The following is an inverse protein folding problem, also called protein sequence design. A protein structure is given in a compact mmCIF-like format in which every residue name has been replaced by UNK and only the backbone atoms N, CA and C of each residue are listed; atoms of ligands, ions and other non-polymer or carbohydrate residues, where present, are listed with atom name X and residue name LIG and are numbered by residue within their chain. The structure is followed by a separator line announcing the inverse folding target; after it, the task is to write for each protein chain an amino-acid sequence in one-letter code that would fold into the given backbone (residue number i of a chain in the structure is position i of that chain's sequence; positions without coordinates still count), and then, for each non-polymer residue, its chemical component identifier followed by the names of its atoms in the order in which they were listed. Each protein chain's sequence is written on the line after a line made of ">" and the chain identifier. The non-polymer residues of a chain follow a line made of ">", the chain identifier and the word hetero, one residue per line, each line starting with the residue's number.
data_IF_266251379211
#
_entry.id   IF_266251379211
#
_cell.length_a   1.000
_cell.length_b   1.000
_cell.length_c   1.000
_cell.angle_alpha   90.00
_cell.angle_beta   90.00
_cell.angle_gamma   90.00
#
_symmetry.space_group_name_H-M   'P 1'
#
loop_
_entity.id
_entity.type
_entity.pdbx_description
1 polymer ?
#
# COMPACT_ATOMS: atom_id res chain seq x y z
N UNK A 1 -28.60 20.90 -26.35
CA UNK A 1 -30.31 21.64 -26.50
C UNK A 1 -30.77 22.58 -27.46
N UNK A 2 -31.67 22.37 -28.57
CA UNK A 2 -31.54 22.95 -29.75
C UNK A 2 -32.35 24.55 -29.44
N UNK A 3 -33.28 23.87 -28.46
CA UNK A 3 -34.82 25.07 -28.43
C UNK A 3 -34.56 25.20 -27.17
N UNK A 4 -35.15 26.68 -26.61
CA UNK A 4 -35.21 26.92 -24.78
C UNK A 4 -36.89 26.28 -24.10
N UNK A 5 -37.71 25.93 -25.35
CA UNK A 5 -38.87 25.49 -25.14
C UNK A 5 -38.44 23.74 -24.98
N UNK A 6 -37.61 23.03 -25.75
CA UNK A 6 -37.43 21.78 -25.24
C UNK A 6 -36.39 21.63 -23.86
N UNK A 7 -35.59 22.70 -23.57
CA UNK A 7 -34.57 22.51 -22.31
C UNK A 7 -35.51 23.11 -20.94
N UNK A 8 -36.40 23.90 -21.42
CA UNK A 8 -37.39 23.92 -20.05
C UNK A 8 -38.22 22.93 -20.32
N UNK A 9 -38.64 21.89 -20.93
CA UNK A 9 -39.28 20.66 -20.49
C UNK A 9 -38.45 19.93 -20.04
N UNK A 10 -37.19 19.36 -19.96
CA UNK A 10 -36.47 18.88 -19.28
C UNK A 10 -36.33 19.01 -18.13
N UNK A 11 -36.08 19.88 -17.52
CA UNK A 11 -35.52 20.95 -16.58
C UNK A 11 -36.72 21.05 -15.94
N UNK A 12 -38.27 21.02 -16.21
CA UNK A 12 -39.70 20.51 -15.48
C UNK A 12 -39.29 18.70 -15.05
N UNK A 13 -39.26 17.89 -16.27
CA UNK A 13 -38.92 16.62 -15.88
C UNK A 13 -38.26 16.20 -14.78
N UNK A 14 -37.09 16.65 -14.65
CA UNK A 14 -35.88 16.75 -13.91
C UNK A 14 -36.23 17.00 -12.43
N UNK A 15 -36.75 18.12 -12.28
CA UNK A 15 -37.39 18.75 -11.09
C UNK A 15 -38.33 18.37 -10.26
N UNK A 16 -39.32 17.17 -11.29
CA UNK A 16 -40.41 16.19 -10.70
C UNK A 16 -39.62 14.90 -10.84
N UNK A 17 -38.86 14.32 -11.17
CA UNK A 17 -37.70 13.09 -10.68
C UNK A 17 -37.39 13.85 -9.36
N UNK A 18 -36.43 14.77 -9.26
CA UNK A 18 -36.12 15.14 -7.96
C UNK A 18 -36.77 15.00 -6.79
N UNK A 19 -37.68 16.06 -7.29
CA UNK A 19 -39.36 15.84 -5.80
C UNK A 19 -40.06 14.58 -5.48
N UNK A 20 -39.50 13.67 -6.54
CA UNK A 20 -40.04 12.02 -6.68
C UNK A 20 -38.89 11.17 -5.56
N UNK A 21 -37.82 11.86 -5.13
CA UNK A 21 -36.66 11.20 -4.70
C UNK A 21 -35.99 9.89 -5.60
N UNK A 22 -36.05 10.02 -6.98
CA UNK A 22 -36.06 9.36 -7.83
C UNK A 22 -34.26 8.80 -8.52
N UNK A 23 -33.58 10.12 -7.99
CA UNK A 23 -32.12 9.70 -8.54
C UNK A 23 -31.64 8.95 -6.98
N UNK A 24 -30.80 8.20 -7.26
CA UNK A 24 -30.34 6.97 -6.66
C UNK A 24 -28.62 6.77 -7.07
N UNK A 25 -27.47 6.90 -6.81
CA UNK A 25 -26.58 6.71 -6.97
C UNK A 25 -26.26 4.88 -6.84
N UNK A 26 -24.80 4.47 -7.73
CA UNK A 26 -24.25 3.47 -7.48
C UNK A 26 -25.69 2.17 -8.70
N UNK A 27 -26.52 2.96 -9.13
CA UNK A 27 -27.33 1.65 -10.00
C UNK A 27 -27.61 2.40 -11.10
N UNK A 28 -27.92 2.17 -12.62
CA UNK A 28 -28.34 2.80 -13.53
C UNK A 28 -29.53 3.03 -13.18
N UNK A 29 -30.84 1.53 -13.49
CA UNK A 29 -32.45 1.54 -13.45
C UNK A 29 -32.52 0.89 -11.86
N UNK A 30 -33.29 1.28 -10.78
CA UNK A 30 -33.85 0.54 -9.74
C UNK A 30 -35.21 0.50 -9.23
N UNK A 31 -35.74 -0.34 -9.44
CA UNK A 31 -37.17 -0.19 -8.74
C UNK A 31 -37.91 0.96 -9.46
N UNK A 32 -39.50 0.84 -9.45
CA UNK A 32 -40.36 2.05 -9.69
C UNK A 32 -40.89 3.01 -8.68
N UNK A 33 -40.96 4.43 -8.71
CA UNK A 33 -41.48 4.80 -7.57
C UNK A 33 -42.19 6.26 -8.13
N UNK A 34 -43.72 5.77 -8.04
CA UNK A 34 -44.65 6.65 -8.17
C UNK A 34 -44.89 6.32 -10.12
N UNK A 35 -44.73 4.84 -10.48
CA UNK A 35 -44.96 4.39 -11.56
C UNK A 35 -43.76 4.57 -12.75
N UNK A 36 -42.75 5.50 -12.15
CA UNK A 36 -41.66 5.49 -12.93
C UNK A 36 -40.25 5.07 -12.59
N UNK A 37 -39.11 4.55 -13.36
CA UNK A 37 -37.87 4.25 -12.49
C UNK A 37 -37.04 4.87 -11.98
N UNK A 38 -36.95 4.57 -10.75
CA UNK A 38 -35.61 5.57 -9.91
C UNK A 38 -34.29 5.10 -10.17
N UNK A 39 -33.23 5.37 -9.94
CA UNK A 39 -31.82 5.67 -10.78
C UNK A 39 -30.96 6.50 -11.05
N UNK A 40 -29.51 6.04 -11.66
CA UNK A 40 -28.67 7.20 -11.97
C UNK A 40 -29.04 8.48 -12.78
N UNK A 41 -28.93 9.31 -13.04
CA UNK A 41 -28.83 10.59 -13.04
C UNK A 41 -29.62 10.65 -14.94
N UNK A 42 -29.17 10.18 -15.56
CA UNK A 42 -29.63 9.96 -17.00
C UNK A 42 -30.48 8.74 -17.40
N UNK A 43 -30.14 7.54 -16.28
CA UNK A 43 -31.12 6.61 -16.55
C UNK A 43 -32.23 6.66 -15.46
N UNK A 44 -32.33 7.13 -15.04
CA UNK A 44 -33.68 8.13 -14.01
C UNK A 44 -34.36 8.71 -15.22
N UNK A 45 -33.79 9.77 -16.02
CA UNK A 45 -34.24 10.82 -16.95
C UNK A 45 -34.89 10.26 -18.13
N UNK A 46 -34.28 8.92 -18.92
CA UNK A 46 -34.03 8.70 -20.16
C UNK A 46 -35.34 6.99 -19.72
N UNK A 47 -35.84 6.67 -18.43
CA UNK A 47 -36.28 5.83 -18.42
C UNK A 47 -36.15 4.49 -19.35
N UNK A 48 -35.30 4.21 -19.77
CA UNK A 48 -34.40 2.97 -20.93
C UNK A 48 -33.13 2.47 -20.25
N UNK A 49 -33.37 1.21 -20.23
CA UNK A 49 -32.96 0.06 -19.93
C UNK A 49 -31.75 -0.84 -20.78
N UNK A 50 -31.75 0.09 -21.88
CA UNK A 50 -31.11 -0.77 -23.06
C UNK A 50 -29.09 -0.64 -22.97
N UNK A 51 -28.37 -0.92 -23.66
CA UNK A 51 -27.17 -1.08 -23.76
C UNK A 51 -26.42 0.07 -23.66
N UNK A 52 -27.05 0.71 -24.42
CA UNK A 52 -26.74 2.11 -25.45
C UNK A 52 -27.52 3.28 -24.44
N UNK A 53 -27.60 2.91 -23.43
CA UNK A 53 -28.19 3.70 -22.67
C UNK A 53 -27.97 5.23 -22.33
N UNK A 54 -26.23 5.66 -22.00
CA UNK A 54 -26.07 6.84 -22.55
C UNK A 54 -25.62 7.55 -23.43
N UNK A 55 -25.59 6.61 -24.25
CA UNK A 55 -26.01 6.88 -26.26
C UNK A 55 -27.43 7.52 -26.50
N UNK A 56 -27.99 7.07 -25.74
CA UNK A 56 -29.72 7.35 -25.58
C UNK A 56 -29.90 8.93 -25.09
N UNK A 57 -29.11 8.62 -23.90
CA UNK A 57 -29.31 10.23 -23.48
C UNK A 57 -28.77 11.46 -23.91
N UNK A 58 -27.27 11.40 -24.47
CA UNK A 58 -26.66 12.24 -25.52
C UNK A 58 -27.79 12.79 -26.90
N UNK A 59 -28.38 11.34 -27.56
CA UNK A 59 -29.46 11.85 -28.34
C UNK A 59 -30.84 12.69 -27.72
N UNK A 60 -31.09 11.99 -26.57
CA UNK A 60 -32.70 12.87 -26.33
C UNK A 60 -32.59 13.99 -25.28
N UNK A 61 -31.38 14.57 -24.97
CA UNK A 61 -30.95 15.63 -24.52
C UNK A 61 -30.58 16.67 -25.21
N UNK A 62 -29.71 15.80 -26.37
CA UNK A 62 -29.47 16.76 -27.69
C UNK A 62 -27.68 17.00 -26.61
N UNK A 63 -27.38 16.74 -25.67
CA UNK A 63 -26.26 16.87 -25.09
C UNK A 63 -25.13 15.64 -25.89
N UNK A 64 -23.35 16.37 -26.01
CA UNK A 64 -22.68 15.78 -26.48
C UNK A 64 -22.53 14.68 -25.35
N UNK A 65 -22.17 13.32 -26.06
CA UNK A 65 -22.13 12.37 -25.07
C UNK A 65 -20.68 12.28 -24.09
N UNK A 66 -19.80 12.99 -24.32
CA UNK A 66 -18.95 13.45 -23.52
C UNK A 66 -19.05 14.31 -21.79
N UNK A 67 -20.46 14.66 -22.13
CA UNK A 67 -20.46 15.93 -21.41
C UNK A 67 -21.46 14.87 -20.30
N UNK A 68 -22.07 13.91 -21.29
CA UNK A 68 -23.52 12.68 -20.44
C UNK A 68 -22.34 12.13 -19.27
N UNK A 69 -21.17 11.07 -20.09
CA UNK A 69 -20.31 10.48 -19.30
C UNK A 69 -19.59 11.41 -17.65
N UNK A 70 -19.44 12.82 -18.26
CA UNK A 70 -18.97 13.20 -17.00
C UNK A 70 -19.47 13.83 -15.91
N UNK A 71 -21.02 13.92 -16.65
CA UNK A 71 -22.17 14.52 -15.84
C UNK A 71 -22.53 12.94 -14.72
N UNK A 72 -22.80 11.99 -15.49
CA UNK A 72 -22.88 10.84 -14.29
C UNK A 72 -21.59 10.34 -13.47
N UNK A 73 -20.38 10.49 -13.99
CA UNK A 73 -19.62 10.74 -13.22
C UNK A 73 -19.37 11.46 -12.09
N UNK A 74 -19.65 12.73 -12.16
CA UNK A 74 -20.17 14.13 -11.26
C UNK A 74 -21.05 13.37 -9.98
N UNK A 75 -22.04 13.30 -11.11
CA UNK A 75 -23.36 12.64 -10.23
C UNK A 75 -22.81 11.76 -9.22
N UNK A 76 -22.43 10.51 -9.55
CA UNK A 76 -21.64 9.47 -9.07
C UNK A 76 -20.90 9.82 -7.76
N UNK A 77 -19.90 10.94 -7.63
CA UNK A 77 -19.15 11.16 -6.92
C UNK A 77 -19.38 12.28 -5.66
N UNK A 78 -20.70 13.07 -6.06
CA UNK A 78 -20.79 13.88 -4.83
C UNK A 78 -21.54 13.40 -3.67
N UNK A 79 -21.38 14.14 -2.85
CA UNK A 79 -22.09 13.41 -1.29
C UNK A 79 -23.87 14.03 -1.78
N UNK A 80 -24.44 12.57 -1.13
CA UNK A 80 -25.56 12.05 -1.73
C UNK A 80 -26.66 13.84 -1.41
N UNK A 81 -26.62 14.50 -0.39
CA UNK A 81 -27.50 15.83 -0.89
C UNK A 81 -27.16 16.89 -1.79
N UNK A 82 -25.75 17.10 -2.02
CA UNK A 82 -25.05 17.23 -3.57
C UNK A 82 -25.82 16.83 -4.46
N UNK A 83 -25.66 15.35 -5.09
CA UNK A 83 -26.42 14.49 -6.10
C UNK A 83 -27.88 14.73 -6.18
N UNK A 84 -28.36 14.95 -5.60
CA UNK A 84 -29.88 14.61 -5.64
C UNK A 84 -30.19 16.34 -6.42
N UNK A 85 -29.81 17.48 -6.04
CA UNK A 85 -29.21 18.91 -6.65
C UNK A 85 -29.03 18.52 -7.64
N UNK A 86 -27.55 18.11 -7.95
CA UNK A 86 -27.05 18.30 -9.29
C UNK A 86 -27.98 18.28 -10.62
N UNK A 87 -28.67 17.06 -10.38
CA UNK A 87 -28.85 16.69 -12.24
C UNK A 87 -29.97 18.25 -12.61
N UNK A 88 -30.57 19.22 -11.67
CA UNK A 88 -31.35 20.25 -11.88
C UNK A 88 -30.20 21.52 -12.50
N UNK A 89 -29.62 21.54 -11.33
CA UNK A 89 -28.24 22.52 -11.87
C UNK A 89 -27.31 22.22 -12.70
N UNK A 90 -27.32 21.31 -13.29
CA UNK A 90 -26.69 20.87 -14.61
C UNK A 90 -27.41 21.69 -16.04
N UNK A 91 -28.81 20.86 -15.63
CA UNK A 91 -29.76 21.08 -16.93
C UNK A 91 -29.73 23.06 -16.97
N UNK A 92 -30.10 23.37 -15.97
CA UNK A 92 -30.26 24.49 -15.44
C UNK A 92 -29.26 25.30 -16.75
N UNK A 93 -27.85 25.31 -15.97
CA UNK A 93 -26.37 25.80 -16.30
C UNK A 93 -26.13 25.61 -17.93
N UNK A 94 -26.83 24.80 -18.62
CA UNK A 94 -26.21 24.43 -20.04
C UNK A 94 -26.77 25.58 -20.66
N UNK A 95 -26.48 26.29 -21.65
CA UNK A 95 -26.87 27.26 -22.63
C UNK A 95 -27.49 26.17 -23.90
N UNK A 96 -28.98 27.06 -24.43
CA UNK A 96 -29.05 26.56 -25.39
C UNK A 96 -28.34 26.70 -27.05
N UNK A 97 -28.14 25.75 -27.60
CA UNK A 97 -26.84 25.82 -28.56
C UNK A 97 -25.77 26.14 -28.51
N UNK A 98 -25.01 25.54 -27.12
CA UNK A 98 -24.10 25.30 -26.53
C UNK A 98 -22.68 25.27 -27.73
N UNK A 99 -21.52 25.54 -27.98
CA UNK A 99 -20.48 25.13 -28.88
C UNK A 99 -19.80 24.47 -27.93
N UNK A 100 -20.18 22.51 -27.59
CA UNK A 100 -19.31 22.14 -26.54
C UNK A 100 -17.89 21.66 -27.17
N UNK A 101 -17.34 21.76 -28.29
CA UNK A 101 -16.38 22.28 -28.84
C UNK A 101 -14.98 22.84 -27.84
N UNK A 102 -15.74 24.15 -28.11
CA UNK A 102 -14.82 24.98 -27.10
C UNK A 102 -14.64 24.55 -25.79
N UNK A 103 -16.00 24.00 -25.27
CA UNK A 103 -15.94 23.87 -23.89
C UNK A 103 -15.14 22.62 -23.57
N UNK A 104 -15.41 21.66 -24.33
CA UNK A 104 -14.19 20.48 -24.34
C UNK A 104 -12.75 20.31 -24.43
N UNK A 105 -12.15 21.65 -25.00
CA UNK A 105 -10.98 21.62 -25.33
C UNK A 105 -10.47 21.93 -24.03
N UNK A 106 -11.47 23.26 -23.50
CA UNK A 106 -11.26 24.11 -22.11
C UNK A 106 -11.39 22.91 -21.16
N UNK A 107 -12.03 22.40 -20.90
CA UNK A 107 -12.03 21.52 -19.89
C UNK A 107 -10.99 20.38 -19.86
N UNK A 108 -10.59 19.77 -21.00
CA UNK A 108 -9.63 19.11 -21.04
C UNK A 108 -8.08 19.79 -20.84
N UNK A 109 -8.00 21.22 -21.58
CA UNK A 109 -6.92 21.58 -21.03
C UNK A 109 -6.83 21.69 -19.14
N UNK A 110 -7.84 22.26 -18.33
CA UNK A 110 -7.95 22.26 -17.34
C UNK A 110 -7.77 21.07 -16.73
N UNK A 111 -8.46 19.91 -16.88
CA UNK A 111 -7.90 18.49 -16.62
C UNK A 111 -6.41 17.98 -16.68
N UNK A 112 -5.29 18.63 -17.51
CA UNK A 112 -3.90 18.63 -17.63
C UNK A 112 -3.32 19.47 -16.57
N UNK A 113 -3.54 21.36 -16.81
CA UNK A 113 -2.62 21.53 -16.38
C UNK A 113 -2.92 22.50 -15.52
N UNK A 114 -3.99 22.49 -14.86
CA UNK A 114 -4.99 23.20 -13.61
C UNK A 114 -3.60 22.68 -12.43
N UNK A 115 -3.26 23.88 -11.78
CA UNK A 115 -1.91 24.03 -10.93
C UNK A 115 -1.88 23.42 -9.55
N UNK A 116 -3.53 23.03 -9.21
CA UNK A 116 -4.17 22.43 -7.90
C UNK A 116 -4.60 21.05 -8.50
N UNK A 117 -5.35 20.29 -9.52
CA UNK A 117 -5.58 19.54 -9.50
C UNK A 117 -5.33 18.90 -10.79
N UNK A 118 -4.74 19.10 -11.85
CA UNK A 118 -4.08 19.03 -13.07
C UNK A 118 -3.33 17.69 -13.13
N UNK A 119 -3.37 17.16 -13.86
CA UNK A 119 -2.12 16.02 -13.68
C UNK A 119 -0.94 16.19 -13.77
N UNK A 120 -0.97 17.42 -14.50
CA UNK A 120 0.89 17.96 -14.55
C UNK A 120 1.58 18.28 -13.28
N UNK A 121 0.22 18.48 -11.45
CA UNK A 121 0.92 18.47 -10.71
C UNK A 121 1.96 17.03 -9.93
N UNK A 122 1.61 15.87 -10.57
CA UNK A 122 2.06 14.56 -10.11
C UNK A 122 3.21 14.63 -11.31
N UNK A 123 3.77 15.64 -11.78
CA UNK A 123 4.82 16.13 -12.42
C UNK A 123 6.09 16.51 -12.11
N UNK A 124 7.42 16.02 -12.14
CA UNK A 124 8.57 17.43 -11.85
C UNK A 124 8.56 17.92 -12.86
N UNK A 125 8.39 19.86 -13.04
CA UNK A 125 8.92 20.51 -13.72
C UNK A 125 10.06 20.05 -14.63
N UNK A 126 10.15 20.09 -15.68
CA UNK A 126 10.59 19.98 -17.12
C UNK A 126 11.61 18.34 -17.00
N UNK A 127 10.83 17.48 -16.44
CA UNK A 127 10.90 15.98 -16.65
C UNK A 127 10.17 15.42 -18.20
N UNK A 128 10.05 14.96 -18.29
CA UNK A 128 9.54 13.86 -19.90
C UNK A 128 7.80 13.87 -19.32
N UNK A 129 7.67 13.39 -18.23
CA UNK A 129 6.03 13.71 -18.42
C UNK A 129 5.59 14.69 -18.27
N UNK A 130 6.41 16.25 -17.67
CA UNK A 130 5.73 17.46 -17.59
C UNK A 130 5.73 17.78 -19.33
N UNK A 131 6.83 17.43 -19.51
CA UNK A 131 6.66 17.59 -21.33
C UNK A 131 5.75 17.47 -21.59
N UNK A 132 5.88 16.37 -22.10
CA UNK A 132 4.26 15.48 -22.39
C UNK A 132 2.91 15.71 -22.25
N UNK A 133 2.73 15.86 -21.06
CA UNK A 133 1.32 16.57 -20.51
C UNK A 133 1.43 17.74 -20.99
N UNK A 134 2.03 19.18 -20.97
CA UNK A 134 2.22 19.96 -22.10
C UNK A 134 2.27 20.15 -22.75
N UNK A 135 2.52 18.86 -23.69
CA UNK A 135 2.74 18.64 -24.95
C UNK A 135 1.06 18.73 -25.51
N UNK A 136 0.54 17.39 -25.03
CA UNK A 136 -0.95 17.23 -25.34
C UNK A 136 -1.74 18.43 -24.72
N UNK A 137 -1.40 18.91 -23.72
CA UNK A 137 -2.33 20.44 -23.46
C UNK A 137 -2.77 21.03 -24.28
N UNK A 138 -1.41 21.38 -24.99
CA UNK A 138 -0.89 22.42 -25.77
C UNK A 138 -2.16 22.52 -27.11
N UNK A 139 -2.77 21.54 -27.54
CA UNK A 139 -3.22 20.82 -28.80
C UNK A 139 -4.61 21.17 -28.47
N UNK A 140 -5.14 21.13 -27.18
CA UNK A 140 -6.56 21.92 -26.90
C UNK A 140 -6.78 23.16 -27.14
N UNK A 141 -5.31 24.02 -26.89
CA UNK A 141 -5.48 25.42 -27.38
C UNK A 141 -5.62 26.09 -28.78
N UNK A 142 -5.41 24.88 -29.66
CA UNK A 142 -5.06 25.39 -31.19
C UNK A 142 -6.24 25.15 -31.65
N UNK A 143 -7.21 25.78 -32.42
CA UNK A 143 -8.10 25.69 -33.51
C UNK A 143 -8.26 24.48 -34.14
N UNK A 144 -7.35 24.32 -35.23
CA UNK A 144 -7.13 23.18 -35.97
C UNK A 144 -6.37 22.56 -35.44
N UNK A 145 -5.98 20.89 -35.72
CA UNK A 145 -4.61 20.32 -34.74
C UNK A 145 -4.18 19.53 -35.99
N UNK A 146 -2.84 19.67 -36.10
CA UNK A 146 -2.07 18.91 -36.97
C UNK A 146 -2.14 17.61 -36.85
N UNK A 147 -2.36 16.64 -37.65
CA UNK A 147 -2.25 14.85 -37.22
C UNK A 147 -0.57 14.67 -36.95
N UNK A 148 -0.04 15.24 -37.48
CA UNK A 148 1.73 14.90 -36.88
C UNK A 148 2.27 15.59 -35.85
N UNK A 149 1.57 16.66 -35.22
CA UNK A 149 1.33 17.20 -33.94
C UNK A 149 1.03 16.35 -32.67
N UNK A 150 -0.18 15.84 -33.54
CA UNK A 150 -1.01 14.81 -32.47
C UNK A 150 -0.44 13.53 -32.48
N UNK A 151 0.27 13.03 -33.02
CA UNK A 151 0.88 11.84 -33.00
C UNK A 151 2.37 11.68 -32.88
N UNK A 152 2.43 13.12 -32.73
CA UNK A 152 4.17 13.34 -31.63
C UNK A 152 3.91 13.65 -30.25
N UNK A 153 2.53 14.34 -29.83
CA UNK A 153 2.12 14.06 -27.93
C UNK A 153 2.09 12.91 -28.21
N UNK A 154 1.09 12.03 -28.80
CA UNK A 154 1.09 10.89 -28.45
C UNK A 154 2.25 9.87 -28.21
N UNK A 155 3.34 9.95 -29.17
CA UNK A 155 4.35 9.05 -28.91
C UNK A 155 5.24 9.34 -27.70
N UNK A 156 5.26 10.87 -27.81
CA UNK A 156 5.55 11.74 -26.45
C UNK A 156 4.80 11.37 -24.83
N UNK A 157 4.10 10.97 -25.06
CA UNK A 157 3.12 10.55 -23.70
C UNK A 157 3.15 9.43 -23.31
N UNK A 158 3.36 8.61 -24.54
CA UNK A 158 3.78 6.88 -24.58
C UNK A 158 5.10 6.80 -24.16
N UNK A 159 5.99 7.38 -24.57
CA UNK A 159 7.51 6.99 -24.10
C UNK A 159 7.66 7.65 -22.67
N UNK A 160 6.88 8.49 -22.52
CA UNK A 160 6.96 9.51 -20.77
C UNK A 160 7.04 8.37 -19.76
N UNK A 161 5.51 7.32 -20.09
CA UNK A 161 4.32 6.94 -19.76
C UNK A 161 5.26 5.57 -19.35
N UNK A 162 5.98 4.72 -20.72
CA UNK A 162 6.96 3.69 -20.84
C UNK A 162 8.27 4.04 -19.24
N UNK A 163 8.81 5.00 -19.77
CA UNK A 163 10.24 5.55 -18.45
C UNK A 163 9.71 5.66 -17.40
N UNK A 164 8.72 6.17 -16.79
CA UNK A 164 7.76 5.99 -15.81
C UNK A 164 7.87 4.85 -14.94
N UNK A 165 7.03 4.38 -16.17
CA UNK A 165 7.06 2.95 -15.64
C UNK A 165 8.35 1.52 -15.18
N UNK A 166 8.68 1.77 -16.04
CA UNK A 166 10.25 1.26 -15.96
C UNK A 166 11.04 1.62 -14.63
N UNK A 167 10.96 3.00 -14.14
CA UNK A 167 11.77 3.59 -13.19
C UNK A 167 11.08 3.10 -12.00
N UNK A 168 9.70 2.87 -11.72
CA UNK A 168 8.73 2.42 -10.80
C UNK A 168 9.38 1.28 -10.58
N UNK A 169 9.34 -0.03 -11.61
CA UNK A 169 9.54 -1.10 -11.49
C UNK A 169 10.75 -1.36 -10.82
N UNK A 170 12.06 -0.77 -11.45
CA UNK A 170 13.64 -1.05 -11.26
C UNK A 170 13.79 -0.45 -10.02
N UNK A 171 12.89 0.69 -8.98
CA UNK A 171 12.79 1.18 -7.56
C UNK A 171 12.20 -0.04 -6.72
N UNK A 172 10.88 -0.27 -7.25
CA UNK A 172 10.66 -1.56 -6.36
C UNK A 172 11.41 -3.12 -6.32
N UNK A 173 11.74 -3.53 -7.44
CA UNK A 173 12.92 -4.09 -7.04
C UNK A 173 13.94 -3.84 -6.37
N UNK A 174 14.62 -2.96 -6.41
CA UNK A 174 16.24 -2.47 -5.73
C UNK A 174 15.97 -2.40 -4.29
N UNK A 175 14.38 -2.14 -3.77
CA UNK A 175 13.94 -1.64 -2.63
C UNK A 175 13.99 -3.21 -2.33
N UNK A 176 13.23 -4.29 -2.86
CA UNK A 176 12.98 -5.60 -2.33
C UNK A 176 14.44 -6.00 -2.14
N UNK A 177 15.15 -5.99 -3.16
CA UNK A 177 16.35 -6.80 -2.66
C UNK A 177 17.32 -6.45 -1.62
N UNK A 178 17.16 -5.10 -1.02
CA UNK A 178 17.61 -4.46 -0.30
C UNK A 178 17.01 -5.02 1.10
N UNK A 179 15.52 -5.03 1.03
CA UNK A 179 15.42 -5.90 2.25
C UNK A 179 15.45 -7.37 2.41
N UNK A 180 15.72 -8.22 1.37
CA UNK A 180 16.36 -9.34 1.22
C UNK A 180 17.55 -9.07 2.71
N UNK A 181 18.88 -8.59 1.40
CA UNK A 181 20.07 -8.54 1.55
C UNK A 181 19.97 -7.86 3.51
N UNK A 182 19.31 -6.92 3.92
CA UNK A 182 18.78 -6.88 5.01
C UNK A 182 18.42 -8.03 6.13
N UNK A 183 17.43 -8.50 5.91
CA UNK A 183 16.92 -9.95 6.06
C UNK A 183 17.92 -11.39 6.35
N UNK A 184 18.60 -11.56 5.22
CA UNK A 184 19.89 -12.34 4.97
C UNK A 184 21.59 -12.08 5.96
N UNK A 185 21.52 -10.85 5.92
CA UNK A 185 22.74 -10.25 6.95
C UNK A 185 22.46 -10.17 8.23
N UNK A 186 20.70 -10.22 8.41
CA UNK A 186 20.20 -10.03 10.11
C UNK A 186 20.17 -11.76 10.30
N UNK A 187 20.15 -12.53 9.50
CA UNK A 187 20.08 -13.93 10.39
C UNK A 187 21.43 -14.55 10.34
N UNK A 188 22.14 -14.19 9.19
CA UNK A 188 23.29 -14.41 9.47
C UNK A 188 24.55 -13.94 10.79
N UNK A 189 24.25 -12.83 11.10
CA UNK A 189 24.69 -12.25 12.39
C UNK A 189 23.93 -13.13 13.52
N UNK A 190 22.94 -13.36 13.64
CA UNK A 190 22.16 -13.99 14.46
C UNK A 190 22.72 -15.39 14.50
N UNK A 191 22.40 -15.99 13.88
CA UNK A 191 23.68 -17.71 13.54
C UNK A 191 25.09 -17.49 14.29
N UNK A 192 25.98 -16.48 13.86
CA UNK A 192 27.09 -16.55 14.61
C UNK A 192 27.20 -16.06 15.73
N UNK A 193 25.86 -15.59 16.12
CA UNK A 193 26.17 -15.03 17.65
C UNK A 193 25.66 -16.26 17.95
N UNK A 194 24.72 -17.37 18.41
CA UNK A 194 24.41 -18.26 18.66
C UNK A 194 25.64 -19.13 18.85
N UNK A 195 26.01 -19.49 17.49
CA UNK A 195 27.06 -20.04 17.57
C UNK A 195 28.53 -20.14 18.27
N UNK A 196 28.96 -19.15 18.44
CA UNK A 196 29.88 -18.26 19.24
C UNK A 196 29.31 -18.35 20.99
N UNK A 197 28.08 -18.18 21.43
CA UNK A 197 27.58 -18.35 22.74
C UNK A 197 27.07 -20.05 23.38
N UNK A 198 26.79 -20.83 21.88
CA UNK A 198 26.77 -22.67 21.98
C UNK A 198 28.92 -22.77 22.47
N UNK A 199 29.50 -22.51 21.60
CA UNK A 199 30.94 -22.74 21.95
C UNK A 199 31.08 -22.28 23.17
N UNK A 200 31.24 -20.93 23.31
CA UNK A 200 31.85 -20.38 24.69
C UNK A 200 31.27 -21.07 26.11
N UNK A 201 29.90 -21.43 25.88
CA UNK A 201 29.17 -22.60 26.97
C UNK A 201 30.05 -23.31 27.06
N UNK A 202 29.65 -24.21 25.97
CA UNK A 202 30.20 -25.95 25.98
C UNK A 202 31.72 -25.37 26.73
N UNK A 203 32.85 -25.01 25.99
CA UNK A 203 33.79 -24.83 26.16
C UNK A 203 34.19 -24.87 28.01
N UNK A 204 33.42 -23.28 28.20
CA UNK A 204 33.20 -22.98 30.04
C UNK A 204 33.02 -23.63 31.08
N UNK A 205 31.73 -24.67 30.32
CA UNK A 205 31.27 -26.01 30.93
C UNK A 205 32.51 -27.42 31.24
N UNK A 206 32.97 -27.48 29.68
CA UNK A 206 33.89 -28.64 29.85
C UNK A 206 35.46 -28.51 30.62
N UNK A 207 35.79 -26.96 30.64
CA UNK A 207 37.04 -26.38 31.21
C UNK A 207 36.39 -26.54 33.23
N UNK A 208 35.69 -25.69 33.22
CA UNK A 208 35.30 -25.76 34.85
C UNK A 208 34.98 -27.62 34.65
N UNK A 209 34.41 -28.19 34.38
CA UNK A 209 34.07 -29.52 34.35
C UNK A 209 35.67 -30.46 35.03
N UNK A 210 36.20 -30.60 34.38
CA UNK A 210 37.53 -31.10 33.98
C UNK A 210 39.07 -30.54 35.10
N UNK A 211 38.69 -28.87 35.64
CA UNK A 211 38.98 -28.36 36.87
C UNK A 211 38.62 -29.05 37.93
N UNK A 212 37.52 -29.00 38.19
CA UNK A 212 36.72 -29.64 39.50
C UNK A 212 37.36 -30.63 39.35
N UNK A 213 36.70 -31.48 38.60
CA UNK A 213 37.61 -33.22 39.03
C UNK A 213 38.78 -33.43 39.56
N UNK A 214 39.62 -32.66 38.52
CA UNK A 214 41.04 -32.76 39.20
C UNK A 214 41.41 -32.28 40.23
N UNK A 215 41.05 -30.86 40.54
CA UNK A 215 41.54 -30.93 41.52
C UNK A 215 40.62 -31.52 43.03
N UNK A 216 39.30 -31.93 42.73
CA UNK A 216 38.79 -32.94 43.91
C UNK A 216 39.78 -34.24 43.93
N UNK A 217 39.76 -34.62 42.88
CA UNK A 217 40.88 -35.98 42.96
C UNK A 217 42.13 -35.62 43.44
N UNK A 218 42.93 -34.93 42.97
CA UNK A 218 44.38 -34.13 44.00
C UNK A 218 43.86 -34.16 45.56
N UNK A 219 42.90 -33.56 45.97
CA UNK A 219 42.92 -33.25 47.48
C UNK A 219 42.44 -34.08 47.71
N UNK A 220 41.17 -35.57 47.76
CA UNK A 220 41.16 -36.85 48.13
C UNK A 220 42.09 -37.47 48.43
N UNK A 221 42.92 -37.41 47.37
CA UNK A 221 44.21 -38.49 47.14
C UNK A 221 45.08 -37.30 48.42
N UNK A 222 45.84 -36.42 48.58
CA UNK A 222 46.61 -35.76 49.08
C UNK A 222 45.84 -35.91 50.74
N UNK A 223 44.68 -35.58 51.07
CA UNK A 223 43.71 -35.89 52.67
C UNK A 223 44.14 -37.47 52.54
N UNK A 224 43.69 -38.74 51.92
CA UNK A 224 44.03 -39.87 52.30
C UNK A 224 45.18 -40.65 52.67
N UNK A 225 45.70 -39.76 51.67
CA UNK A 225 47.71 -40.37 52.01
C UNK A 225 48.21 -39.50 53.47
N UNK A 226 47.61 -38.38 53.57
CA UNK A 226 47.89 -37.94 54.94
C UNK A 226 47.13 -38.08 56.35
N UNK A 227 45.92 -39.20 56.16
CA UNK A 227 44.95 -39.37 56.89
C UNK A 227 45.88 -40.84 57.39
N UNK A 228 46.26 -41.65 56.25
CA UNK A 228 46.69 -43.33 56.19
C UNK A 228 48.54 -42.91 56.91
N UNK A 229 48.39 -41.86 56.78
CA UNK A 229 50.24 -41.47 57.05
C UNK A 229 50.15 -41.18 58.81
N UNK A 230 49.25 -40.43 59.04
CA UNK A 230 49.00 -39.90 60.50
C UNK A 230 48.32 -41.10 61.07
N UNK A 231 47.71 -41.88 60.76
CA UNK A 231 47.14 -43.16 61.33
C UNK A 231 47.87 -43.94 61.50
N UNK A 232 48.52 -44.37 60.61
CA UNK A 232 49.99 -45.70 61.06
C UNK A 232 51.03 -45.34 61.69
N UNK A 233 51.15 -43.51 61.71
CA UNK A 233 52.21 -43.04 62.88
C UNK A 233 51.81 -43.76 64.40
N UNK A 234 50.43 -42.99 64.75
CA UNK A 234 49.71 -43.03 66.03
C UNK A 234 49.98 -44.47 66.28
N UNK A 235 49.02 -45.06 65.59
CA UNK A 235 48.96 -47.08 65.88
C UNK A 235 50.60 -47.16 66.06
N UNK A 236 51.31 -46.94 65.33
CA UNK A 236 52.61 -47.97 65.87
C UNK A 236 53.35 -47.27 67.12
N UNK A 237 53.19 -46.45 67.01
CA UNK A 237 53.27 -45.35 68.38
C UNK A 237 52.45 -46.03 69.47
N UNK A 238 51.12 -46.15 69.67
CA UNK A 238 50.62 -46.70 70.62
C UNK A 238 50.54 -48.19 71.01
N UNK A 239 50.66 -48.59 69.70
CA UNK A 239 51.37 -50.35 69.88
C UNK A 239 52.88 -50.51 70.46
N UNK A 240 53.85 -49.68 70.38
CA UNK A 240 55.11 -49.88 70.72
C UNK A 240 55.13 -49.30 72.28
N UNK A 241 54.12 -48.52 72.66
CA UNK A 241 53.96 -48.03 73.76
C UNK A 241 53.04 -49.12 74.93
N UNK A 242 52.57 -49.43 74.39
CA UNK A 242 51.71 -50.86 75.24
C UNK A 242 52.34 -52.03 75.21
N UNK A 243 53.32 -52.19 73.95
CA UNK A 243 54.09 -53.47 73.84
C UNK A 243 55.29 -53.16 75.28
N UNK A 244 55.53 -52.13 75.26
CA UNK A 244 56.76 -51.46 76.42
C UNK A 244 56.43 -52.05 77.79
N UNK A 245 55.50 -51.45 77.72
CA UNK A 245 54.36 -51.01 79.33
C UNK A 245 54.08 -52.65 79.28
N UNK A 246 53.75 -53.80 78.66
CA UNK A 246 53.16 -54.84 78.77
C UNK A 246 54.68 -55.74 79.47
N UNK A 247 55.61 -55.50 78.22
CA UNK A 247 56.60 -56.45 78.73
C UNK A 247 58.06 -55.77 79.96
N UNK A 248 57.72 -55.10 80.31
CA UNK A 248 58.22 -54.20 81.60
C UNK A 248 57.24 -54.81 83.03
N UNK A 249 55.98 -54.91 82.64
CA UNK A 249 55.58 -55.49 83.52
C UNK A 249 55.36 -57.28 84.05
N UNK A 250 55.45 -57.91 82.66
CA UNK A 250 55.81 -59.26 82.53
C UNK A 250 57.17 -59.73 83.17
N UNK A 251 57.89 -58.66 83.55
CA UNK A 251 58.99 -59.23 83.96
C UNK A 251 59.50 -58.51 85.24
N UNK A 252 58.87 -57.85 85.97
CA UNK A 252 58.96 -56.89 87.65
C UNK A 252 58.48 -58.16 88.59
#
# INVERSE_FOLDING_TARGET
>A
MKTLKRKNEIIKIAKEHRQADRFIQGQWLNGKVKGKYSGCFFGCMTQYDGRDSLEKASEEFDMPLWLVHVAEKIFEGLAQEEAVEFPVQLLEAIPCRLNSDKVYKKFMYVMLMDKENGQITFTKKGSAQYKAIKQCADLFLMDEIDESAAGSAAESARSAAESARSAAGSAAGSAAESARSAAESAAESARSAAWSAAWSAAWSAAWSAARSAAWSAARSAARSAAWSAAWSAAWSAAWSAAWSAAWSAAWS
#
